data_IF_534431521046
#
_entry.id   IF_534431521046
#
_cell.length_a   1.000
_cell.length_b   1.000
_cell.length_c   1.000
_cell.angle_alpha   90.00
_cell.angle_beta   90.00
_cell.angle_gamma   90.00
#
_symmetry.space_group_name_H-M   'P 1'
#
loop_
_entity.id
_entity.type
_entity.pdbx_description
1 polymer ?
#
# COMPACT_ATOMS: atom_id res chain seq x y z
N UNK A 1 -3.70 17.77 -17.24
CA UNK A 1 -4.42 17.39 -16.39
C UNK A 1 -3.95 15.47 -16.92
N UNK A 2 -3.03 14.58 -16.51
CA UNK A 2 -3.04 13.44 -16.83
C UNK A 2 -4.21 12.27 -16.42
N UNK A 3 -3.96 11.24 -17.08
CA UNK A 3 -4.72 10.60 -16.62
C UNK A 3 -4.76 9.70 -15.09
N UNK A 4 -3.62 9.65 -14.36
CA UNK A 4 -3.01 10.07 -12.87
C UNK A 4 -3.73 11.21 -12.08
N UNK A 5 -4.27 12.38 -12.99
CA UNK A 5 -4.74 12.96 -11.94
C UNK A 5 -5.93 13.12 -11.40
N UNK A 6 -6.43 12.40 -12.67
CA UNK A 6 -7.98 11.97 -12.69
C UNK A 6 -8.12 10.92 -11.57
N UNK A 7 -7.39 9.68 -11.39
CA UNK A 7 -7.06 8.60 -10.53
C UNK A 7 -7.06 8.97 -9.45
N UNK A 8 -6.19 10.22 -8.95
CA UNK A 8 -5.90 10.80 -7.16
C UNK A 8 -7.64 10.95 -7.31
N UNK A 9 -7.94 12.44 -8.08
CA UNK A 9 -9.09 13.24 -7.76
C UNK A 9 -9.79 12.45 -7.52
N UNK A 10 -10.22 11.14 -7.62
CA UNK A 10 -11.41 10.08 -8.13
C UNK A 10 -11.35 9.60 -6.57
N UNK A 11 -10.24 9.00 -6.32
CA UNK A 11 -9.83 8.62 -5.01
C UNK A 11 -9.55 9.48 -3.91
N UNK A 12 -9.64 10.07 -4.13
CA UNK A 12 -9.84 11.62 -3.00
C UNK A 12 -11.21 11.91 -2.64
N UNK A 13 -12.25 12.17 -3.77
CA UNK A 13 -13.50 12.10 -3.84
C UNK A 13 -14.24 10.81 -3.26
N UNK A 14 -13.66 9.76 -3.46
CA UNK A 14 -14.06 8.57 -3.06
C UNK A 14 -14.07 8.09 -1.83
N UNK A 15 -12.89 8.86 -1.17
CA UNK A 15 -12.35 8.12 0.55
C UNK A 15 -13.13 9.89 1.20
N UNK A 16 -13.22 10.90 0.69
CA UNK A 16 -14.16 12.00 1.61
C UNK A 16 -15.43 11.28 1.64
N UNK A 17 -16.30 10.78 0.60
CA UNK A 17 -17.16 10.35 0.71
C UNK A 17 -17.62 9.50 1.57
N UNK A 18 -16.66 8.37 1.44
CA UNK A 18 -16.67 6.86 2.01
C UNK A 18 -16.81 7.36 3.71
N UNK A 19 -15.64 9.18 4.27
CA UNK A 19 -15.37 9.06 5.43
C UNK A 19 -16.23 10.07 6.18
N UNK A 20 -17.60 10.88 5.02
CA UNK A 20 -18.64 11.30 5.80
C UNK A 20 -19.15 10.24 5.81
N UNK A 21 -19.73 9.18 5.18
CA UNK A 21 -20.81 7.73 5.29
C UNK A 21 -20.64 7.07 6.48
N UNK A 22 -19.17 7.23 6.93
CA UNK A 22 -18.50 6.70 8.31
C UNK A 22 -19.11 7.49 9.63
N UNK A 23 -18.59 8.60 9.20
CA UNK A 23 -18.92 9.06 10.09
C UNK A 23 -17.03 9.10 10.81
N UNK A 24 -16.88 10.71 11.85
CA UNK A 24 -15.74 10.46 12.79
C UNK A 24 -16.03 9.39 13.26
N UNK A 25 -16.52 8.96 14.75
CA UNK A 25 -16.76 8.58 15.50
C UNK A 25 -16.24 6.81 15.11
N UNK A 26 -17.29 6.21 14.16
CA UNK A 26 -16.78 4.78 13.95
C UNK A 26 -15.74 4.72 13.18
N UNK A 27 -14.87 5.67 12.45
CA UNK A 27 -14.04 5.61 11.60
C UNK A 27 -13.00 5.59 12.85
N UNK A 28 -12.73 6.45 13.35
CA UNK A 28 -11.65 6.14 14.25
C UNK A 28 -11.64 5.12 15.66
N UNK A 29 -13.22 4.58 16.18
CA UNK A 29 -13.28 3.25 16.63
C UNK A 29 -12.92 1.95 16.50
N UNK A 30 -12.98 1.87 14.54
CA UNK A 30 -12.30 0.90 13.86
C UNK A 30 -11.03 1.16 13.57
N UNK A 31 -10.34 2.12 13.53
CA UNK A 31 -8.75 2.12 13.81
C UNK A 31 -8.09 1.72 14.40
N UNK A 32 -8.78 2.14 16.06
CA UNK A 32 -8.30 2.17 17.39
C UNK A 32 -8.66 0.44 17.35
N UNK A 33 -9.86 -0.47 16.99
CA UNK A 33 -10.05 -1.14 16.77
C UNK A 33 -9.45 -2.57 16.36
N UNK A 34 -8.46 -1.90 15.28
CA UNK A 34 -7.77 -2.65 14.04
C UNK A 34 -6.40 -2.92 14.95
N UNK A 35 -5.86 -1.45 15.30
CA UNK A 35 -4.82 -1.20 15.80
C UNK A 35 -4.29 -1.88 17.13
N UNK A 36 -5.38 -1.93 18.45
CA UNK A 36 -5.37 -3.12 19.52
C UNK A 36 -5.53 -4.60 18.71
N UNK A 37 -6.29 -4.75 17.82
CA UNK A 37 -6.17 -6.22 17.20
C UNK A 37 -5.12 -6.65 17.46
N UNK A 38 -4.12 -5.91 15.98
CA UNK A 38 -2.57 -5.76 15.69
C UNK A 38 -1.86 -6.22 16.48
N UNK A 39 -2.03 -5.47 17.88
CA UNK A 39 -0.64 -5.33 18.71
C UNK A 39 -0.89 -6.11 19.70
N UNK A 40 -2.08 -6.81 20.50
CA UNK A 40 -2.64 -7.65 21.11
C UNK A 40 -2.06 -9.01 20.81
N UNK A 41 -2.56 -9.01 19.13
CA UNK A 41 -2.46 -10.20 18.05
C UNK A 41 -0.33 -10.74 18.30
N UNK A 42 0.20 -9.81 17.97
CA UNK A 42 1.34 -9.70 17.66
C UNK A 42 2.54 -10.44 19.11
N UNK A 43 1.49 -9.49 20.30
CA UNK A 43 2.07 -10.41 21.28
C UNK A 43 1.73 -11.60 21.64
N UNK A 44 0.83 -12.17 21.48
CA UNK A 44 0.22 -13.47 21.87
C UNK A 44 0.10 -14.32 20.69
N UNK A 45 0.74 -13.86 19.80
CA UNK A 45 1.13 -15.37 18.38
C UNK A 45 1.59 -16.58 19.43
N UNK A 46 2.51 -16.84 19.51
CA UNK A 46 3.74 -17.87 19.71
C UNK A 46 2.92 -18.43 21.21
N UNK A 47 2.05 -18.02 22.02
CA UNK A 47 1.22 -18.45 23.17
C UNK A 47 0.37 -19.47 23.11
N UNK A 48 -0.13 -19.09 21.70
CA UNK A 48 -1.84 -19.76 21.63
C UNK A 48 -2.05 -20.78 20.94
N UNK A 49 -1.25 -21.36 20.20
CA UNK A 49 -1.24 -22.23 18.86
C UNK A 49 -0.60 -23.74 19.97
N UNK A 50 -0.06 -23.36 20.69
CA UNK A 50 0.97 -24.54 21.43
C UNK A 50 -0.16 -24.97 22.68
N UNK A 51 -1.17 -23.80 22.85
CA UNK A 51 -2.12 -24.44 23.62
C UNK A 51 -3.58 -24.90 22.83
N UNK A 52 -3.66 -24.91 21.74
CA UNK A 52 -4.59 -25.66 20.43
C UNK A 52 -4.28 -26.52 19.90
N UNK A 53 -3.33 -26.96 19.75
CA UNK A 53 -3.04 -27.85 18.46
C UNK A 53 -1.50 -28.14 18.36
N UNK A 54 -0.95 -29.09 18.67
CA UNK A 54 0.26 -29.47 18.93
C UNK A 54 0.76 -30.64 17.67
N UNK A 55 0.47 -30.20 16.57
CA UNK A 55 0.20 -30.95 15.26
C UNK A 55 1.06 -29.84 14.46
N UNK A 56 1.40 -28.87 14.63
CA UNK A 56 2.94 -27.91 12.99
C UNK A 56 4.00 -28.00 13.83
N UNK A 57 4.27 -28.72 12.63
CA UNK A 57 5.86 -29.03 12.81
C UNK A 57 6.50 -27.63 12.24
N UNK A 58 6.17 -26.68 11.71
CA UNK A 58 6.82 -25.40 11.72
C UNK A 58 6.19 -24.20 12.35
N UNK A 59 7.35 -23.71 13.62
CA UNK A 59 7.65 -22.55 14.35
C UNK A 59 6.58 -21.32 13.79
N UNK A 60 7.22 -21.15 12.46
CA UNK A 60 6.92 -19.71 11.79
C UNK A 60 5.28 -20.18 11.60
N UNK A 61 4.90 -20.96 10.85
CA UNK A 61 3.49 -21.42 10.48
C UNK A 61 2.24 -21.42 11.84
N UNK A 62 2.91 -21.90 12.60
CA UNK A 62 2.48 -22.03 13.88
C UNK A 62 1.92 -20.38 14.08
N UNK A 63 3.24 -19.87 14.43
CA UNK A 63 3.23 -18.40 14.97
C UNK A 63 2.07 -17.53 14.09
N UNK A 64 2.02 -17.46 12.87
CA UNK A 64 1.73 -16.96 11.56
C UNK A 64 -0.42 -17.52 11.73
N UNK A 65 -0.86 -18.67 12.12
CA UNK A 65 -1.94 -19.47 12.57
C UNK A 65 -2.63 -18.69 13.68
N UNK A 66 -1.35 -18.78 15.11
CA UNK A 66 -1.91 -17.77 16.10
C UNK A 66 -2.03 -16.65 16.19
N UNK A 67 -1.38 -15.89 15.23
CA UNK A 67 -1.46 -14.16 15.36
C UNK A 67 -2.62 -14.24 14.38
N UNK A 68 -3.57 -15.16 13.44
CA UNK A 68 -4.35 -14.80 12.43
C UNK A 68 -5.78 -15.16 13.43
N UNK A 69 -5.89 -16.13 14.48
CA UNK A 69 -6.76 -16.46 15.36
C UNK A 69 -7.21 -15.12 16.38
N UNK A 70 -6.02 -14.87 16.49
CA UNK A 70 -6.22 -13.87 18.28
C UNK A 70 -6.78 -12.67 17.55
N UNK A 71 -6.45 -12.23 16.31
CA UNK A 71 -6.89 -11.17 15.55
C UNK A 71 -7.76 -10.99 15.41
N UNK A 72 -8.45 -11.80 14.66
CA UNK A 72 -10.11 -12.32 14.20
C UNK A 72 -10.56 -12.41 15.42
N UNK A 73 -10.67 -12.65 16.79
CA UNK A 73 -11.14 -13.23 18.17
C UNK A 73 -11.30 -11.28 18.73
N UNK A 74 -10.30 -10.64 19.32
CA UNK A 74 -10.02 -9.53 19.22
C UNK A 74 -11.08 -8.80 18.92
N UNK A 75 -10.87 -8.46 17.39
CA UNK A 75 -11.32 -7.88 16.41
C UNK A 75 -12.77 -7.96 16.09
N UNK A 76 -13.36 -9.05 16.52
CA UNK A 76 -14.94 -9.64 16.56
C UNK A 76 -15.08 -8.87 18.21
N UNK A 77 -13.89 -8.79 18.99
CA UNK A 77 -14.70 -8.28 20.34
C UNK A 77 -14.97 -6.91 20.27
N UNK A 78 -13.78 -6.46 20.08
CA UNK A 78 -13.74 -4.32 19.55
C UNK A 78 -14.96 -4.20 18.78
N UNK A 79 -15.63 -4.60 18.07
CA UNK A 79 -16.70 -4.41 16.84
C UNK A 79 -17.91 -3.83 17.94
N UNK A 80 -17.92 -4.66 19.10
CA UNK A 80 -19.39 -5.14 19.92
C UNK A 80 -18.97 -4.06 20.57
N UNK A 81 -17.64 -3.53 21.19
CA UNK A 81 -17.77 -2.26 21.91
C UNK A 81 -17.56 -1.28 21.51
N UNK A 82 -17.05 -1.14 20.12
CA UNK A 82 -17.21 0.23 19.24
C UNK A 82 -19.10 0.30 19.11
N UNK A 83 -19.57 -0.72 18.76
CA UNK A 83 -21.10 0.06 17.89
C UNK A 83 -21.82 0.65 19.87
N UNK A 84 -21.27 -0.05 21.02
CA UNK A 84 -22.05 0.14 21.81
C UNK A 84 -21.40 2.12 22.25
N UNK A 85 -19.98 2.05 22.22
CA UNK A 85 -19.37 3.70 22.25
C UNK A 85 -20.49 4.40 21.37
N UNK A 86 -20.63 3.93 20.28
CA UNK A 86 -20.63 4.58 19.00
C UNK A 86 -22.29 5.18 19.63
N UNK A 87 -23.25 4.36 20.20
CA UNK A 87 -24.37 4.30 20.35
C UNK A 87 -24.91 5.35 21.03
N UNK A 88 -23.54 5.83 22.28
CA UNK A 88 -23.80 6.58 23.15
C UNK A 88 -23.17 7.85 22.65
N UNK A 89 -22.32 7.86 21.98
CA UNK A 89 -21.73 8.90 21.60
C UNK A 89 -22.52 9.82 20.48
N UNK A 90 -23.44 9.20 19.70
CA UNK A 90 -24.72 9.30 18.65
C UNK A 90 -25.90 10.05 19.30
N UNK A 91 -25.82 9.96 20.75
CA UNK A 91 -26.86 10.17 21.35
C UNK A 91 -26.66 11.66 21.92
N UNK A 92 -25.31 12.04 21.82
CA UNK A 92 -24.62 13.72 22.34
C UNK A 92 -24.27 14.19 21.58
N UNK A 93 -24.08 13.78 20.26
CA UNK A 93 -23.44 14.58 19.04
C UNK A 93 -24.58 14.47 17.92
N UNK A 94 -24.95 15.89 17.76
CA UNK A 94 -25.56 16.10 16.24
C UNK A 94 -25.13 15.26 15.32
N UNK A 95 -25.58 14.27 14.77
CA UNK A 95 -25.30 13.64 13.37
C UNK A 95 -24.29 14.41 12.38
N UNK A 96 -24.49 15.41 11.85
CA UNK A 96 -24.15 16.41 11.56
C UNK A 96 -22.27 16.32 11.32
N UNK A 97 -22.34 16.79 13.13
CA UNK A 97 -20.87 16.88 13.43
C UNK A 97 -19.95 15.76 13.21
N UNK A 98 -20.79 14.72 13.38
CA UNK A 98 -19.41 13.33 13.60
C UNK A 98 -19.97 13.24 11.67
N UNK A 99 -20.41 13.37 10.95
CA UNK A 99 -20.15 13.25 9.46
C UNK A 99 -19.30 13.94 8.37
N UNK A 100 -19.33 15.48 9.21
CA UNK A 100 -18.45 16.59 8.69
C UNK A 100 -16.80 15.95 9.05
N UNK A 101 -16.61 15.51 10.80
CA UNK A 101 -15.74 15.01 11.02
C UNK A 101 -15.18 13.75 10.88
N UNK A 102 -16.06 12.72 9.37
CA UNK A 102 -15.75 12.04 8.64
C UNK A 102 -15.45 12.32 7.71
N UNK A 103 -15.60 13.44 7.32
CA UNK A 103 -14.77 13.60 5.76
C UNK A 103 -13.21 14.24 6.26
N UNK A 104 -12.88 14.21 7.30
CA UNK A 104 -11.75 14.81 7.92
C UNK A 104 -11.02 13.59 7.81
N UNK A 105 -11.59 12.61 8.33
CA UNK A 105 -10.42 11.49 8.70
C UNK A 105 -10.79 10.78 6.75
N UNK A 106 -11.52 10.95 5.67
CA UNK A 106 -11.72 10.59 4.42
C UNK A 106 -10.64 11.18 3.86
N UNK A 107 -10.56 12.49 4.15
CA UNK A 107 -9.59 12.97 3.28
C UNK A 107 -8.20 12.77 3.79
N UNK A 108 -7.78 12.33 5.13
CA UNK A 108 -6.43 11.73 5.64
C UNK A 108 -6.07 10.25 4.57
N UNK A 109 -7.29 9.36 4.56
CA UNK A 109 -7.42 8.62 4.36
C UNK A 109 -6.44 8.57 3.16
N UNK A 110 -7.67 9.60 2.28
CA UNK A 110 -7.20 9.82 0.56
C UNK A 110 -5.54 10.08 0.49
N UNK A 111 -5.32 11.31 1.21
CA UNK A 111 -3.92 11.08 1.56
C UNK A 111 -2.57 10.12 1.27
N UNK A 112 -3.30 9.51 2.39
CA UNK A 112 -2.71 8.29 2.67
C UNK A 112 -2.26 7.09 1.28
N UNK A 113 -3.52 6.63 0.82
CA UNK A 113 -4.23 6.28 -0.78
C UNK A 113 -3.27 6.58 -1.48
N UNK A 114 -3.45 7.88 -2.14
CA UNK A 114 -2.75 8.33 -3.12
C UNK A 114 -1.52 8.80 -2.78
N UNK A 115 -0.94 8.74 -1.96
CA UNK A 115 0.52 9.12 -1.47
C UNK A 115 0.88 7.35 -1.47
N UNK A 116 0.47 6.41 -1.24
CA UNK A 116 0.69 5.29 -1.54
C UNK A 116 1.00 4.40 -2.97
N UNK A 117 -0.17 4.94 -3.70
CA UNK A 117 -0.15 4.67 -5.43
C UNK A 117 1.38 5.13 -5.72
N UNK A 118 1.15 6.35 -5.33
CA UNK A 118 2.02 7.77 -5.80
C UNK A 118 3.82 7.02 -5.57
N UNK A 119 3.76 6.19 -4.56
CA UNK A 119 4.94 5.90 -4.17
C UNK A 119 5.33 3.84 -4.63
N UNK A 120 4.42 3.56 -4.81
CA UNK A 120 4.77 2.00 -5.65
C UNK A 120 4.77 2.52 -6.94
N UNK A 121 4.34 3.52 -7.81
CA UNK A 121 4.40 3.80 -9.00
C UNK A 121 5.85 4.80 -9.56
N UNK A 122 5.92 5.65 -8.03
CA UNK A 122 7.47 5.65 -8.29
C UNK A 122 8.70 4.98 -8.48
N UNK A 123 8.62 3.85 -7.03
CA UNK A 123 9.32 2.68 -7.00
C UNK A 123 9.26 1.63 -8.32
N UNK A 124 8.10 1.41 -8.81
CA UNK A 124 8.08 0.67 -10.14
C UNK A 124 8.95 1.82 -11.08
N UNK A 125 8.71 3.02 -11.29
CA UNK A 125 9.30 3.69 -12.30
C UNK A 125 10.43 4.15 -12.69
N UNK A 126 11.37 4.42 -11.31
CA UNK A 126 12.14 4.84 -11.00
C UNK A 126 13.58 4.43 -10.48
N UNK A 127 13.37 3.10 -9.88
CA UNK A 127 14.14 1.59 -9.34
C UNK A 127 14.22 0.86 -10.44
N UNK A 128 15.32 0.92 -11.50
CA UNK A 128 16.22 0.06 -12.28
C UNK A 128 16.28 -1.27 -11.85
N UNK A 129 15.95 -2.31 -11.64
CA UNK A 129 16.87 -3.82 -11.51
C UNK A 129 17.60 -4.16 -13.24
N UNK A 130 18.91 -4.06 -12.91
CA UNK A 130 19.68 -4.81 -14.37
C UNK A 130 18.89 -5.10 -15.70
N UNK A 131 18.45 -4.83 -16.38
CA UNK A 131 17.14 -5.08 -17.40
C UNK A 131 18.75 -5.91 -18.19
N UNK A 132 18.23 -7.30 -18.62
CA UNK A 132 18.96 -7.89 -19.55
C UNK A 132 18.80 -7.93 -20.86
N UNK A 133 17.79 -6.57 -21.39
CA UNK A 133 17.90 -6.16 -22.23
C UNK A 133 19.03 -5.49 -22.75
N UNK A 134 20.09 -4.71 -21.94
CA UNK A 134 21.11 -4.06 -22.41
C UNK A 134 22.28 -5.39 -22.92
N UNK A 135 22.20 -6.13 -22.15
CA UNK A 135 23.38 -7.30 -22.44
C UNK A 135 23.20 -7.79 -24.17
N UNK A 136 24.33 -7.65 -24.60
CA UNK A 136 24.09 -8.22 -26.24
C UNK A 136 23.81 -9.74 -26.09
N UNK A 137 23.43 -10.26 -27.16
CA UNK A 137 23.13 -11.75 -27.34
C UNK A 137 25.03 -11.66 -27.56
N UNK A 138 25.23 -12.73 -26.23
CA UNK A 138 26.58 -13.50 -26.79
C UNK A 138 26.34 -14.90 -27.31
N UNK A 139 27.36 -14.31 -28.46
CA UNK A 139 27.77 -16.09 -29.57
C UNK A 139 28.11 -17.26 -28.31
N UNK A 140 28.00 -17.26 -27.27
CA UNK A 140 28.76 -18.51 -26.25
C UNK A 140 27.70 -18.42 -25.81
N UNK A 141 26.68 -18.02 -25.47
CA UNK A 141 25.13 -18.61 -24.76
C UNK A 141 24.16 -19.05 -26.03
N UNK A 142 24.00 -18.46 -26.99
CA UNK A 142 23.98 -19.49 -28.44
C UNK A 142 23.77 -20.87 -28.79
N UNK A 143 25.94 -20.48 -28.71
CA UNK A 143 26.64 -21.80 -29.39
C UNK A 143 26.31 -23.40 -27.72
N UNK A 144 26.01 -22.46 -26.54
CA UNK A 144 25.95 -23.81 -25.74
C UNK A 144 24.63 -24.28 -25.36
N UNK A 145 23.71 -23.23 -25.14
CA UNK A 145 21.94 -24.14 -24.94
C UNK A 145 21.24 -23.90 -26.40
N UNK A 146 22.18 -23.64 -27.49
CA UNK A 146 20.97 -23.91 -28.83
C UNK A 146 19.98 -22.93 -29.07
N UNK A 147 18.96 -24.00 -29.06
CA UNK A 147 17.84 -23.35 -30.00
C UNK A 147 16.81 -22.91 -28.33
N UNK A 148 17.34 -23.52 -27.23
CA UNK A 148 16.42 -23.30 -25.95
C UNK A 148 17.16 -22.15 -25.44
N UNK A 149 18.62 -21.85 -25.31
CA UNK A 149 18.93 -20.60 -24.63
C UNK A 149 18.81 -19.34 -25.71
N UNK A 150 18.61 -19.41 -26.90
CA UNK A 150 17.94 -18.40 -27.57
C UNK A 150 16.43 -17.95 -27.65
N UNK A 151 15.88 -19.00 -27.45
CA UNK A 151 13.99 -18.79 -27.03
C UNK A 151 14.26 -17.96 -25.48
N UNK A 152 15.03 -18.89 -24.52
CA UNK A 152 14.73 -18.12 -22.95
C UNK A 152 15.30 -16.36 -22.86
N UNK A 153 16.53 -16.25 -24.20
CA UNK A 153 17.33 -15.41 -24.11
C UNK A 153 15.60 -14.10 -24.64
N UNK A 154 15.27 -14.77 -26.03
CA UNK A 154 14.21 -13.76 -26.88
C UNK A 154 13.48 -13.38 -26.03
N UNK A 155 12.58 -14.35 -25.00
CA UNK A 155 11.77 -14.12 -24.11
C UNK A 155 12.22 -13.20 -22.86
N UNK A 156 13.21 -13.42 -22.32
CA UNK A 156 13.47 -12.40 -21.76
C UNK A 156 13.58 -11.01 -21.75
N UNK A 157 14.58 -10.44 -23.29
CA UNK A 157 14.65 -9.41 -23.72
C UNK A 157 12.84 -8.87 -24.11
N UNK A 158 11.87 -9.75 -24.31
CA UNK A 158 10.60 -9.23 -24.96
C UNK A 158 9.85 -9.00 -23.44
N UNK A 159 10.14 -9.36 -22.44
CA UNK A 159 9.15 -9.12 -20.85
C UNK A 159 10.12 -7.53 -20.63
N UNK A 160 11.47 -7.46 -20.48
CA UNK A 160 12.28 -6.23 -20.27
C UNK A 160 11.56 -5.08 -21.18
N UNK A 161 11.87 -5.38 -22.26
CA UNK A 161 11.19 -4.06 -23.16
C UNK A 161 9.61 -3.85 -22.70
N UNK A 162 8.70 -4.81 -22.77
CA UNK A 162 7.35 -4.56 -21.88
C UNK A 162 7.49 -3.69 -20.58
N UNK A 163 8.50 -4.53 -19.72
CA UNK A 163 8.83 -3.54 -18.45
C UNK A 163 9.26 -2.59 -18.57
N UNK A 164 10.07 -2.21 -19.51
CA UNK A 164 10.65 -0.92 -19.89
C UNK A 164 9.78 0.24 -20.24
N UNK A 165 8.97 -0.02 -21.10
CA UNK A 165 7.78 0.41 -20.94
C UNK A 165 6.72 1.13 -20.41
N UNK A 166 6.49 0.06 -19.76
CA UNK A 166 5.60 0.24 -18.52
C UNK A 166 5.87 1.23 -17.51
N UNK A 167 7.80 1.40 -17.63
CA UNK A 167 7.92 1.94 -16.47
C UNK A 167 8.36 3.34 -17.20
N UNK A 168 8.64 3.84 -18.62
CA UNK A 168 8.71 5.09 -19.00
C UNK A 168 7.13 6.03 -18.96
N UNK A 169 6.36 5.12 -19.12
CA UNK A 169 5.03 5.61 -18.85
C UNK A 169 4.88 6.29 -17.31
N UNK A 170 4.70 5.08 -16.11
CA UNK A 170 5.13 5.56 -14.67
C UNK A 170 5.60 6.77 -14.51
N UNK A 171 6.81 6.99 -15.21
CA UNK A 171 7.68 8.18 -15.16
C UNK A 171 6.81 9.19 -15.69
N UNK A 172 6.88 9.13 -17.01
CA UNK A 172 5.61 10.28 -17.36
C UNK A 172 4.57 10.85 -16.91
N UNK A 173 3.83 9.75 -16.69
CA UNK A 173 2.50 10.06 -15.61
C UNK A 173 2.45 10.57 -14.56
N UNK A 174 4.09 10.67 -13.73
CA UNK A 174 4.01 11.37 -12.74
C UNK A 174 4.70 12.28 -12.34
N UNK A 175 5.12 12.22 -13.46
CA UNK A 175 6.23 13.69 -13.87
C UNK A 175 5.03 14.81 -13.95
N UNK A 176 4.67 14.52 -15.17
CA UNK A 176 3.30 15.52 -15.88
C UNK A 176 2.18 15.64 -14.89
N UNK A 177 1.51 14.94 -13.57
CA UNK A 177 0.69 15.21 -12.54
C UNK A 177 1.06 16.22 -12.05
N UNK A 178 -0.10 17.14 -12.33
CA UNK A 178 -0.29 18.41 -11.45
C UNK A 178 -0.29 18.32 -9.67
N UNK A 179 -0.86 16.44 -9.26
CA UNK A 179 -1.48 16.35 -8.05
C UNK A 179 0.11 15.65 -7.28
N UNK A 180 1.00 15.29 -7.87
CA UNK A 180 2.07 14.46 -7.61
C UNK A 180 2.59 15.50 -6.15
N UNK A 181 3.54 17.03 -6.98
CA UNK A 181 3.83 17.45 -6.78
C UNK A 181 3.61 18.01 -4.95
N UNK A 182 1.67 18.11 -4.75
CA UNK A 182 1.71 18.21 -3.73
C UNK A 182 1.50 17.17 -2.81
N UNK A 183 1.23 15.77 -3.02
CA UNK A 183 1.87 15.08 -2.37
C UNK A 183 3.00 14.61 -1.87
N UNK A 184 3.76 15.11 -2.86
CA UNK A 184 5.43 14.93 -2.48
C UNK A 184 5.52 16.05 -0.87
N UNK A 185 4.81 16.88 -1.09
CA UNK A 185 5.05 17.73 0.19
C UNK A 185 4.74 17.54 1.65
N UNK A 186 3.94 16.24 1.46
CA UNK A 186 3.04 14.66 2.38
C UNK A 186 3.97 13.88 2.83
N UNK A 187 4.86 13.48 1.84
CA UNK A 187 6.05 12.73 2.09
C UNK A 187 6.11 11.70 3.12
N UNK A 188 6.34 12.59 4.38
CA UNK A 188 6.41 12.32 5.21
C UNK A 188 5.57 11.41 6.22
N UNK A 189 4.41 12.15 5.87
CA UNK A 189 3.01 11.01 6.90
C UNK A 189 3.15 10.24 5.68
N UNK A 190 3.03 9.73 4.27
CA UNK A 190 2.99 8.76 3.51
C UNK A 190 4.25 7.49 4.07
N UNK A 191 5.01 7.92 4.06
CA UNK A 191 6.64 7.23 4.08
C UNK A 191 6.66 6.38 5.68
N UNK A 192 6.44 7.08 6.66
CA UNK A 192 6.52 7.36 8.24
C UNK A 192 5.93 5.39 8.32
N UNK A 193 4.98 4.88 7.62
CA UNK A 193 4.67 3.51 7.84
C UNK A 193 5.03 2.35 6.30
N UNK A 194 6.09 3.47 5.31
CA UNK A 194 6.87 2.55 4.34
C UNK A 194 7.96 2.28 4.63
N UNK A 195 8.58 0.90 3.76
CA UNK A 195 10.01 0.59 3.95
C UNK A 195 10.89 1.93 3.51
N UNK A 196 12.30 1.99 4.07
CA UNK A 196 13.37 3.13 3.11
C UNK A 196 13.17 3.51 1.45
N UNK A 197 13.46 1.93 1.26
CA UNK A 197 13.31 1.71 -0.47
C UNK A 197 12.13 2.47 -0.98
N UNK A 198 11.00 2.74 -0.48
CA UNK A 198 9.86 3.67 -0.77
C UNK A 198 10.76 5.62 -0.97
N UNK A 199 10.97 5.91 0.08
CA UNK A 199 11.66 6.97 0.02
C UNK A 199 12.68 7.22 -0.46
N UNK A 200 13.42 6.54 -1.08
CA UNK A 200 14.95 6.92 -2.27
C UNK A 200 14.06 7.06 -3.20
N UNK A 201 13.13 5.78 -4.05
CA UNK A 201 12.02 6.16 -5.08
C UNK A 201 11.20 7.57 -4.96
N UNK A 202 10.80 8.15 -3.97
CA UNK A 202 10.30 9.20 -4.04
C UNK A 202 11.24 10.67 -4.28
N UNK A 203 12.40 10.18 -3.75
CA UNK A 203 13.70 11.21 -3.76
C UNK A 203 14.12 11.43 -5.08
N UNK A 204 14.55 10.71 -6.10
CA UNK A 204 14.34 10.32 -7.28
C UNK A 204 13.19 11.03 -8.06
N UNK A 205 12.15 10.54 -7.86
CA UNK A 205 11.11 11.08 -8.46
C UNK A 205 10.78 12.89 -8.36
N UNK A 206 10.79 13.20 -7.27
CA UNK A 206 10.95 14.51 -6.88
C UNK A 206 12.31 15.57 -7.48
N UNK A 207 13.45 14.34 -7.33
CA UNK A 207 14.30 15.47 -8.41
C UNK A 207 13.95 15.31 -9.91
N UNK A 208 13.34 14.47 -10.35
CA UNK A 208 12.81 14.38 -11.92
C UNK A 208 11.98 15.32 -11.66
N UNK A 209 11.15 16.00 -11.24
CA UNK A 209 9.81 16.81 -11.12
C UNK A 209 11.06 17.93 -11.36
N UNK A 210 11.57 18.47 -10.57
CA UNK A 210 12.73 19.61 -10.22
C UNK A 210 13.23 19.95 -11.51
N UNK A 211 13.49 18.85 -12.55
CA UNK A 211 14.57 19.47 -13.33
C UNK A 211 13.74 19.19 -15.03
N UNK A 212 12.23 19.37 -15.09
CA UNK A 212 11.40 19.93 -16.03
C UNK A 212 11.33 21.32 -15.76
#
# INVERSE_FOLDING_TARGET
MNVLDWVLITAFALTALWGYKTGLVTAVLNAVAIYVSLFLSGLFAGSILSIIWDGVESEALSTAIGYVIIFVAVFLASRIVSAMIKKALTMTFMGWADSLGGIIIGLVAGVLIAGGVMTVMARYSFVEETSPAEAGIELQDVMTDGIEGLKDEITGRTIAYAQDLGRENGRQWLVESQVVPSLINLRSFVISFAPEEFGVALDRLEQAIDQQ
#
